data_IF_406973743203
#
_entry.id   IF_406973743203
#
_cell.length_a   1.000
_cell.length_b   1.000
_cell.length_c   1.000
_cell.angle_alpha   90.00
_cell.angle_beta   90.00
_cell.angle_gamma   90.00
#
_symmetry.space_group_name_H-M   'P 1'
#
loop_
_entity.id
_entity.type
_entity.pdbx_description
1 polymer ?
#
# COMPACT_ATOMS: atom_id res chain seq x y z
N UNK A 1 -1.68 22.57 23.49
CA UNK A 1 -2.11 23.81 24.55
C UNK A 1 -3.97 23.83 24.20
N UNK A 2 -5.17 23.66 24.73
CA UNK A 2 -6.07 23.85 23.66
C UNK A 2 -6.62 25.18 24.45
N UNK A 3 -6.04 26.31 23.72
CA UNK A 3 -6.62 27.65 24.06
C UNK A 3 -8.01 28.22 24.32
N UNK A 4 -8.56 27.44 22.99
CA UNK A 4 -9.86 27.73 23.35
C UNK A 4 -11.32 26.61 23.58
N UNK A 5 -10.74 25.56 23.89
CA UNK A 5 -11.10 24.10 24.66
C UNK A 5 -11.59 23.49 23.67
N UNK A 6 -11.20 23.76 22.30
CA UNK A 6 -11.52 23.09 20.61
C UNK A 6 -10.59 21.96 19.88
N UNK A 7 -10.52 21.15 19.91
CA UNK A 7 -9.36 20.03 19.06
C UNK A 7 -10.13 19.79 17.54
N UNK A 8 -9.01 19.82 16.48
CA UNK A 8 -9.45 19.66 15.02
C UNK A 8 -8.87 18.57 14.72
N UNK A 9 -9.36 17.26 14.65
CA UNK A 9 -8.58 16.15 14.09
C UNK A 9 -8.97 16.07 12.71
N UNK A 10 -7.82 14.85 11.88
CA UNK A 10 -8.15 15.01 10.42
C UNK A 10 -8.36 13.10 11.41
N UNK A 11 -9.04 12.71 10.46
CA UNK A 11 -9.11 11.28 10.11
C UNK A 11 -8.74 10.75 8.92
N UNK A 12 -7.76 9.86 8.35
CA UNK A 12 -8.06 9.02 7.13
C UNK A 12 -8.84 7.69 7.21
N UNK A 13 -8.97 7.12 6.49
CA UNK A 13 -9.49 6.00 6.04
C UNK A 13 -9.76 4.80 7.30
N UNK A 14 -10.54 4.81 7.91
CA UNK A 14 -10.44 3.39 9.02
C UNK A 14 -9.19 3.94 9.94
N UNK A 15 -8.96 4.98 10.22
CA UNK A 15 -8.33 5.92 11.59
C UNK A 15 -9.03 5.44 12.87
N UNK A 16 -8.03 5.29 13.86
CA UNK A 16 -8.46 5.14 14.92
C UNK A 16 -7.52 6.66 15.97
N UNK A 17 -7.90 6.90 16.83
CA UNK A 17 -7.32 8.06 17.57
C UNK A 17 -7.52 7.76 19.00
N UNK A 18 -6.29 7.65 20.02
CA UNK A 18 -6.87 7.42 21.39
C UNK A 18 -6.53 8.74 22.04
N UNK A 19 -7.33 10.08 22.58
CA UNK A 19 -6.60 11.05 22.75
C UNK A 19 -6.55 10.80 24.66
N UNK A 20 -5.53 11.48 24.88
CA UNK A 20 -4.90 11.32 26.30
C UNK A 20 -4.67 13.16 27.09
N UNK A 21 -5.08 13.32 27.86
CA UNK A 21 -4.72 14.47 28.45
C UNK A 21 -4.08 14.29 30.05
N UNK A 22 -3.36 15.02 30.05
CA UNK A 22 -2.52 15.05 30.88
C UNK A 22 -1.99 16.31 31.24
N UNK A 23 -1.23 16.22 32.76
CA UNK A 23 -0.77 17.73 32.62
C UNK A 23 0.48 17.40 32.89
N UNK A 24 1.64 16.67 32.20
CA UNK A 24 2.41 16.43 31.62
C UNK A 24 2.45 17.52 30.16
N UNK A 25 2.91 18.59 30.10
CA UNK A 25 3.46 19.22 29.13
C UNK A 25 4.63 19.46 28.23
N UNK A 26 5.26 17.95 29.01
CA UNK A 26 6.56 17.92 27.90
C UNK A 26 6.66 16.77 27.17
N UNK A 27 6.08 16.93 26.22
CA UNK A 27 6.52 15.71 25.02
C UNK A 27 6.12 16.10 23.60
N UNK A 28 6.76 15.14 22.45
CA UNK A 28 7.22 15.56 21.46
C UNK A 28 5.71 16.04 20.83
N UNK A 29 5.41 17.23 20.15
CA UNK A 29 4.74 17.44 18.93
C UNK A 29 4.43 16.50 18.17
N UNK A 30 3.54 15.93 17.92
CA UNK A 30 3.07 14.99 16.81
C UNK A 30 2.81 16.32 15.55
N UNK A 31 3.84 16.06 15.04
CA UNK A 31 3.12 16.52 13.18
C UNK A 31 2.37 15.83 12.63
N UNK A 32 1.40 16.51 11.83
CA UNK A 32 0.19 15.22 11.23
C UNK A 32 1.13 14.67 9.91
N UNK A 33 1.20 13.73 8.98
CA UNK A 33 1.26 12.92 7.74
C UNK A 33 0.38 14.21 6.91
N UNK A 34 1.58 14.46 6.09
CA UNK A 34 1.03 15.58 5.17
C UNK A 34 0.46 14.23 4.18
N UNK A 35 -0.49 14.84 3.55
CA UNK A 35 -1.46 14.36 2.16
C UNK A 35 -1.12 15.26 0.91
N UNK A 36 -0.23 14.65 0.35
CA UNK A 36 0.21 15.90 -1.00
C UNK A 36 1.30 16.66 -0.76
N UNK A 37 2.11 17.53 -1.69
CA UNK A 37 3.00 18.48 -1.27
C UNK A 37 3.09 19.20 -2.45
N UNK A 38 4.41 20.41 -2.25
CA UNK A 38 4.38 21.50 -3.02
C UNK A 38 4.52 20.71 -4.41
N UNK A 39 5.11 19.81 -4.67
CA UNK A 39 6.04 19.18 -5.41
C UNK A 39 5.70 17.62 -5.12
N UNK A 40 4.76 17.24 -6.58
CA UNK A 40 4.14 16.05 -6.36
C UNK A 40 5.00 15.10 -7.32
N UNK A 41 5.98 13.74 -7.53
CA UNK A 41 6.39 13.07 -8.76
C UNK A 41 5.89 11.81 -8.93
N UNK A 42 4.78 11.74 -10.37
CA UNK A 42 4.40 10.14 -10.25
C UNK A 42 5.06 9.26 -10.70
N UNK A 43 5.17 8.31 -10.12
CA UNK A 43 5.58 6.99 -10.11
C UNK A 43 4.87 5.71 -10.75
N UNK A 44 3.71 6.45 -10.91
CA UNK A 44 2.54 4.95 -11.03
C UNK A 44 2.98 4.04 -12.47
N UNK A 45 3.74 4.27 -12.91
CA UNK A 45 3.88 3.53 -14.53
C UNK A 45 5.21 2.47 -14.19
N UNK A 46 5.57 1.50 -15.28
CA UNK A 46 6.82 1.04 -15.28
C UNK A 46 7.42 0.33 -14.68
N UNK A 47 6.27 -0.32 -13.62
CA UNK A 47 6.97 -1.28 -12.55
C UNK A 47 7.23 -2.49 -12.65
N UNK A 48 8.84 -3.37 -12.56
CA UNK A 48 9.31 -4.11 -12.26
C UNK A 48 7.72 -5.09 -11.69
N UNK A 49 7.72 -6.29 -11.50
CA UNK A 49 6.76 -7.20 -10.52
C UNK A 49 7.18 -8.31 -10.46
N UNK A 50 7.26 -9.07 -9.43
CA UNK A 50 7.27 -10.50 -9.08
C UNK A 50 6.06 -11.27 -8.21
N UNK A 51 5.40 -12.03 -9.43
CA UNK A 51 4.15 -12.82 -8.25
C UNK A 51 4.46 -13.96 -8.21
N UNK A 52 5.00 -13.78 -6.20
CA UNK A 52 4.96 -15.01 -5.87
C UNK A 52 3.80 -15.82 -5.25
N UNK A 53 2.73 -16.52 -5.50
CA UNK A 53 1.65 -17.24 -6.27
C UNK A 53 1.46 -18.08 -4.98
N UNK A 54 0.36 -18.42 -3.64
CA UNK A 54 0.23 -19.26 -2.98
C UNK A 54 0.36 -20.55 -3.27
N UNK A 55 0.32 -20.67 -4.10
CA UNK A 55 0.43 -22.30 -4.75
C UNK A 55 2.17 -22.59 -5.21
N UNK A 56 2.63 -21.40 -4.76
CA UNK A 56 4.57 -21.86 -4.83
C UNK A 56 5.05 -21.40 -6.41
N UNK A 57 3.92 -21.10 -7.32
CA UNK A 57 4.26 -20.36 -8.67
C UNK A 57 5.03 -18.85 -8.59
N UNK A 58 5.66 -19.07 -9.43
CA UNK A 58 6.65 -17.16 -9.42
C UNK A 58 6.85 -16.94 -10.72
N UNK A 59 5.96 -15.93 -11.16
CA UNK A 59 5.68 -15.40 -12.12
C UNK A 59 6.87 -13.87 -12.43
N UNK A 60 7.65 -13.61 -13.21
CA UNK A 60 7.78 -11.84 -13.06
C UNK A 60 6.86 -11.08 -14.49
N UNK A 61 6.66 -10.23 -14.35
CA UNK A 61 6.00 -9.31 -15.32
C UNK A 61 6.67 -7.35 -15.09
N UNK A 62 6.63 -7.11 -16.27
CA UNK A 62 6.12 -5.50 -16.27
C UNK A 62 4.88 -5.18 -16.31
N UNK A 63 4.76 -4.20 -14.94
CA UNK A 63 3.50 -3.39 -15.32
C UNK A 63 3.38 -2.03 -15.77
N UNK A 64 3.12 -1.65 -17.18
CA UNK A 64 3.14 -0.62 -17.31
C UNK A 64 2.34 0.65 -16.65
N UNK A 65 1.07 0.47 -16.41
CA UNK A 65 0.30 0.55 -15.40
C UNK A 65 -0.45 0.09 -14.28
N UNK A 66 -0.26 1.00 -13.46
CA UNK A 66 -1.02 0.03 -11.94
C UNK A 66 -2.50 0.21 -12.26
N UNK A 67 -2.82 -1.16 -11.73
CA UNK A 67 -4.47 -0.91 -11.91
C UNK A 67 -4.71 -2.24 -10.91
N UNK A 68 -6.18 -2.19 -10.28
CA UNK A 68 -6.57 -2.96 -9.77
C UNK A 68 -6.50 -4.48 -10.80
N UNK A 69 -5.95 -5.67 -9.71
CA UNK A 69 -5.64 -7.11 -10.10
C UNK A 69 -7.21 -7.68 -10.71
N UNK A 70 -7.81 -7.14 -10.43
CA UNK A 70 -9.59 -7.90 -10.37
C UNK A 70 -9.87 -7.23 -11.71
N UNK A 71 -9.62 -6.32 -12.32
CA UNK A 71 -9.87 -6.09 -13.74
C UNK A 71 -8.87 -6.46 -14.70
N UNK A 72 -7.80 -7.08 -14.47
CA UNK A 72 -6.54 -8.13 -15.55
C UNK A 72 -6.60 -9.56 -14.75
N UNK A 73 -7.39 -9.71 -16.38
CA UNK A 73 -7.59 -10.72 -16.65
C UNK A 73 -6.91 -12.08 -16.30
N UNK A 74 -5.30 -11.84 -16.76
CA UNK A 74 -4.26 -13.14 -15.95
C UNK A 74 -4.33 -12.61 -14.62
N UNK A 75 -5.00 -11.64 -13.53
CA UNK A 75 -4.25 -11.67 -12.26
C UNK A 75 -5.67 -11.87 -11.21
N UNK A 76 -7.04 -11.88 -11.55
CA UNK A 76 -8.20 -11.79 -11.23
C UNK A 76 -8.44 -12.82 -9.96
N UNK A 77 -7.49 -14.14 -9.96
CA UNK A 77 -7.46 -15.07 -9.31
C UNK A 77 -6.45 -15.09 -8.55
N UNK A 78 -4.96 -14.50 -8.67
CA UNK A 78 -4.23 -14.15 -8.00
C UNK A 78 -4.16 -14.03 -6.42
N UNK A 79 -3.68 -15.24 -5.66
CA UNK A 79 -3.29 -15.08 -4.12
C UNK A 79 -1.79 -14.92 -3.80
N UNK A 80 -1.34 -14.11 -3.12
CA UNK A 80 -0.21 -14.20 -2.63
C UNK A 80 0.90 -12.81 -2.31
N UNK A 81 2.28 -12.71 -2.36
CA UNK A 81 3.12 -11.90 -2.79
C UNK A 81 3.25 -10.82 -3.85
N UNK A 82 3.00 -9.92 -3.50
CA UNK A 82 3.35 -9.45 -5.52
C UNK A 82 4.63 -8.07 -4.46
N UNK A 83 5.73 -8.14 -5.72
CA UNK A 83 7.03 -7.77 -5.00
C UNK A 83 7.20 -6.73 -6.35
N UNK A 84 6.79 -5.32 -6.32
CA UNK A 84 7.08 -4.48 -7.30
C UNK A 84 8.22 -3.55 -6.97
N UNK A 85 9.32 -3.18 -8.15
CA UNK A 85 10.46 -3.03 -7.87
C UNK A 85 10.81 -1.60 -8.89
N UNK A 86 11.45 -0.74 -8.54
CA UNK A 86 11.77 0.76 -9.34
C UNK A 86 12.50 1.55 -8.46
N UNK A 87 13.23 1.64 -9.61
CA UNK A 87 14.25 2.80 -9.41
C UNK A 87 14.08 4.23 -9.38
N UNK A 88 14.10 5.11 -8.71
CA UNK A 88 13.95 6.66 -8.40
C UNK A 88 14.99 7.56 -8.35
N UNK A 89 14.89 8.80 -9.16
CA UNK A 89 15.86 9.23 -9.10
C UNK A 89 15.51 10.87 -8.16
N UNK A 90 16.67 10.72 -6.98
CA UNK A 90 16.05 12.31 -6.21
C UNK A 90 17.10 13.09 -6.43
N UNK A 91 16.80 14.14 -7.10
CA UNK A 91 17.79 14.90 -7.15
C UNK A 91 17.87 16.24 -6.10
N UNK A 92 17.16 16.19 -5.25
CA UNK A 92 17.09 16.73 -3.61
C UNK A 92 16.24 16.37 -2.67
N UNK A 93 17.05 15.22 -2.06
CA UNK A 93 16.26 14.43 -0.74
C UNK A 93 15.57 14.90 -0.32
N UNK A 94 16.10 16.01 0.47
CA UNK A 94 15.40 16.81 1.46
C UNK A 94 14.22 17.48 1.27
N UNK A 95 13.70 18.02 -0.45
CA UNK A 95 12.35 18.06 -0.84
C UNK A 95 11.55 16.85 -0.84
N UNK A 96 11.56 15.88 -1.05
CA UNK A 96 11.44 14.72 -0.77
C UNK A 96 10.88 13.61 0.75
N UNK A 97 10.09 13.84 0.87
CA UNK A 97 9.72 13.23 2.39
C UNK A 97 9.01 11.79 2.40
N UNK A 98 7.84 12.04 1.38
CA UNK A 98 6.94 10.81 1.51
C UNK A 98 6.82 10.14 0.17
N UNK A 99 6.12 8.98 0.33
CA UNK A 99 5.86 7.85 -0.27
C UNK A 99 4.27 7.39 -0.29
N UNK A 100 3.79 8.06 -1.43
CA UNK A 100 2.36 7.95 -1.00
C UNK A 100 1.67 6.58 -1.94
N UNK A 101 1.54 5.58 -1.65
CA UNK A 101 1.15 4.12 -2.53
C UNK A 101 -0.20 4.24 -3.13
N UNK A 102 -1.28 5.29 -2.83
CA UNK A 102 -2.24 5.92 -3.35
C UNK A 102 -3.23 4.51 -2.78
N UNK A 103 -4.05 4.18 -3.67
CA UNK A 103 -4.87 2.94 -3.25
C UNK A 103 -4.25 1.64 -3.34
N UNK A 104 -4.32 1.08 -2.06
CA UNK A 104 -4.23 -0.61 -2.21
C UNK A 104 -5.03 -1.41 -1.37
N UNK A 105 -5.23 -2.78 -2.15
CA UNK A 105 -5.89 -3.49 -1.55
C UNK A 105 -5.16 -4.82 -1.34
N UNK A 106 -5.43 -4.62 0.06
CA UNK A 106 -4.30 -5.70 0.75
C UNK A 106 -3.08 -5.27 1.84
N UNK A 107 -2.07 -5.94 2.44
CA UNK A 107 -0.84 -5.14 2.78
C UNK A 107 0.10 -4.65 2.42
N UNK A 108 0.57 -3.79 2.54
CA UNK A 108 1.59 -2.63 2.21
C UNK A 108 2.78 -2.82 2.67
N UNK A 109 4.17 -3.28 2.48
CA UNK A 109 4.83 -3.35 3.39
C UNK A 109 6.45 -2.33 1.87
N UNK A 110 7.35 -1.50 2.41
CA UNK A 110 7.93 -0.58 1.93
C UNK A 110 9.36 -0.80 2.16
N UNK A 111 10.14 -1.31 1.09
CA UNK A 111 11.93 -0.80 1.29
C UNK A 111 12.36 0.38 0.75
N UNK A 112 13.45 1.00 1.27
CA UNK A 112 13.85 1.80 0.04
C UNK A 112 15.40 1.70 0.51
N UNK A 113 16.33 1.59 -0.67
CA UNK A 113 17.72 1.20 -0.82
C UNK A 113 17.93 -0.40 0.60
N UNK A 114 17.04 -0.78 0.64
CA UNK A 114 17.13 -2.41 1.60
C UNK A 114 17.06 -2.28 3.01
N UNK A 115 16.38 -1.02 3.24
CA UNK A 115 16.00 -0.42 4.47
C UNK A 115 14.60 -0.45 4.46
N UNK A 116 13.80 -0.89 6.10
CA UNK A 116 12.30 -1.26 5.77
C UNK A 116 11.42 0.31 6.00
N UNK A 117 11.00 0.55 5.54
CA UNK A 117 10.22 2.03 5.60
C UNK A 117 8.96 2.05 6.44
N UNK A 118 8.37 0.24 6.69
CA UNK A 118 7.40 0.52 7.57
C UNK A 118 6.42 -0.80 6.88
N UNK A 119 5.40 -0.87 7.29
CA UNK A 119 4.25 -2.07 6.69
C UNK A 119 2.72 -1.22 7.29
N UNK A 120 2.06 -1.01 6.46
CA UNK A 120 0.43 -1.03 6.33
C UNK A 120 -0.73 -1.46 6.41
N UNK A 121 -1.71 -1.95 6.58
CA UNK A 121 -2.83 -2.55 6.59
C UNK A 121 -3.93 -1.92 6.22
N UNK A 122 -4.09 -0.70 6.39
CA UNK A 122 -5.37 0.11 6.44
C UNK A 122 -4.32 1.63 6.13
N UNK A 123 -5.94 2.98 6.32
CA UNK A 123 -5.74 4.28 5.85
C UNK A 123 -4.92 4.49 4.60
N UNK A 124 -4.21 5.58 4.39
CA UNK A 124 -3.67 6.35 3.56
C UNK A 124 -1.97 5.68 3.44
N UNK A 125 -2.01 4.60 2.85
CA UNK A 125 -0.70 4.39 2.35
C UNK A 125 0.40 5.56 2.39
N UNK A 126 1.06 6.06 3.06
CA UNK A 126 1.58 6.82 3.05
C UNK A 126 2.78 6.59 4.14
N UNK A 127 4.11 6.59 3.81
CA UNK A 127 5.45 6.52 4.27
C UNK A 127 6.60 7.15 3.93
N UNK A 128 7.05 7.45 5.48
CA UNK A 128 8.17 7.98 5.36
C UNK A 128 9.24 7.96 4.92
N UNK A 129 10.00 8.40 4.11
CA UNK A 129 11.02 7.99 3.09
C UNK A 129 12.75 8.56 2.89
N UNK A 130 12.37 9.75 3.74
CA UNK A 130 13.63 11.15 3.41
C UNK A 130 14.88 10.06 4.17
N UNK A 131 14.58 9.74 5.37
CA UNK A 131 15.90 9.03 6.28
C UNK A 131 16.57 7.97 5.15
N UNK A 132 15.80 7.26 4.61
CA UNK A 132 16.39 6.19 3.27
C UNK A 132 16.79 6.31 2.22
N UNK A 133 16.36 7.52 1.35
CA UNK A 133 16.76 8.56 0.59
C UNK A 133 18.48 8.70 0.24
N UNK A 134 18.60 8.87 -0.97
CA UNK A 134 20.00 8.99 -1.36
C UNK A 134 20.50 10.36 -2.66
N UNK A 135 20.66 11.30 -2.78
CA UNK A 135 21.03 11.87 -3.76
C UNK A 135 21.67 10.97 -5.07
N UNK A 136 20.67 11.08 -6.32
CA UNK A 136 20.79 10.26 -7.40
C UNK A 136 19.49 8.63 -7.24
N UNK A 137 20.19 7.94 -7.46
CA UNK A 137 19.52 6.74 -7.75
C UNK A 137 19.14 5.75 -6.93
N UNK A 138 17.97 5.91 -6.09
CA UNK A 138 17.50 4.65 -4.94
C UNK A 138 16.20 3.57 -5.34
N UNK A 139 16.78 2.15 -5.22
CA UNK A 139 15.78 1.23 -5.05
C UNK A 139 14.57 1.54 -4.36
N UNK A 140 13.61 1.11 -4.65
CA UNK A 140 12.14 1.29 -4.18
C UNK A 140 11.62 -0.27 -4.08
N UNK A 141 11.48 -1.03 -3.29
CA UNK A 141 10.74 -1.86 -3.13
C UNK A 141 9.24 -1.80 -2.69
N UNK A 142 8.38 -2.34 -2.87
CA UNK A 142 7.37 -2.42 -2.23
C UNK A 142 6.59 -3.70 -2.41
N UNK A 143 6.44 -4.65 -1.61
CA UNK A 143 5.63 -5.62 -1.14
C UNK A 143 4.20 -5.27 -1.07
N UNK A 144 3.40 -6.81 -1.65
CA UNK A 144 1.64 -6.29 -1.52
C UNK A 144 1.27 -8.06 -1.05
N UNK A 145 1.06 -7.87 -0.10
CA UNK A 145 0.10 -9.24 -0.16
C UNK A 145 -1.56 -9.09 -0.22
N UNK A 146 -2.27 -9.94 -0.97
CA UNK A 146 -3.41 -10.38 -1.23
C UNK A 146 -3.81 -11.10 -0.39
N UNK A 147 -5.08 -10.91 -0.53
CA UNK A 147 -6.29 -11.81 0.12
C UNK A 147 -6.56 -12.80 -0.67
N UNK A 148 -7.05 -14.10 -0.11
CA UNK A 148 -7.56 -15.40 -1.02
C UNK A 148 -8.58 -15.34 -1.70
N UNK A 149 -9.84 -14.45 -1.63
CA UNK A 149 -10.85 -14.21 -2.02
C UNK A 149 -11.13 -14.74 -3.09
N UNK A 150 -10.14 -14.20 -4.25
CA UNK A 150 -11.14 -14.43 -5.79
C UNK A 150 -10.44 -15.82 -5.82
N UNK A 151 -8.72 -16.42 -5.56
CA UNK A 151 -8.30 -17.65 -5.50
C UNK A 151 -9.61 -18.51 -5.02
N UNK A 152 -10.47 -18.63 -4.17
CA UNK A 152 -10.95 -19.42 -3.43
C UNK A 152 -11.94 -19.85 -4.46
N UNK A 153 -12.60 -19.08 -4.96
CA UNK A 153 -13.66 -19.08 -5.91
C UNK A 153 -13.18 -20.55 -7.16
N UNK A 154 -12.22 -20.49 -7.24
CA UNK A 154 -11.33 -20.91 -8.59
C UNK A 154 -11.20 -22.62 -8.40
N UNK A 155 -11.08 -22.83 -6.66
CA UNK A 155 -10.99 -24.24 -6.46
C UNK A 155 -12.16 -25.09 -6.11
N UNK A 156 -12.55 -25.60 -7.49
CA UNK A 156 -13.63 -26.20 -7.74
C UNK A 156 -13.54 -27.75 -7.32
N UNK A 157 -12.67 -28.17 -6.70
CA UNK A 157 -13.10 -29.48 -6.31
C UNK A 157 -12.91 -29.28 -4.67
N UNK A 158 -12.69 -28.12 -4.46
CA UNK A 158 -12.88 -27.99 -2.78
C UNK A 158 -14.30 -27.48 -2.28
N UNK A 159 -15.51 -28.38 -1.87
CA UNK A 159 -16.58 -28.40 -1.49
C UNK A 159 -17.01 -27.40 -0.42
N UNK A 160 -15.71 -27.11 0.60
CA UNK A 160 -15.98 -26.27 1.53
C UNK A 160 -15.65 -24.80 0.89
N UNK A 161 -14.76 -24.09 -0.40
CA UNK A 161 -14.11 -23.25 -1.36
C UNK A 161 -15.68 -22.66 -1.73
N UNK A 162 -16.36 -24.06 -2.28
CA UNK A 162 -17.88 -23.67 -3.26
C UNK A 162 -18.44 -23.10 -2.81
N UNK A 163 -18.58 -23.76 -1.45
CA UNK A 163 -20.09 -23.10 -0.43
C UNK A 163 -20.05 -21.66 -0.15
N UNK A 164 -18.58 -20.95 0.11
CA UNK A 164 -18.44 -20.18 1.06
C UNK A 164 -18.17 -18.78 -0.24
N UNK A 165 -17.73 -19.51 -1.59
CA UNK A 165 -17.46 -18.26 -2.81
C UNK A 165 -18.60 -18.18 -3.90
N UNK A 166 -18.81 -19.27 -4.21
CA UNK A 166 -19.98 -19.56 -5.40
C UNK A 166 -21.08 -19.96 -5.59
N UNK A 167 -21.92 -20.67 -4.30
CA UNK A 167 -23.31 -21.10 -4.11
C UNK A 167 -23.97 -19.82 -4.33
N UNK A 168 -25.15 -19.97 -5.06
CA UNK A 168 -25.93 -18.80 -5.03
C UNK A 168 -26.28 -17.40 -3.75
N UNK A 169 -26.61 -18.68 -2.63
CA UNK A 169 -26.86 -17.49 -1.24
C UNK A 169 -25.28 -16.68 -0.83
N UNK A 170 -24.57 -17.42 -1.30
CA UNK A 170 -22.84 -17.34 -1.03
C UNK A 170 -21.88 -16.87 -1.86
N UNK A 171 -22.11 -16.66 -3.06
CA UNK A 171 -21.79 -16.39 -4.53
C UNK A 171 -21.18 -14.99 -3.84
N UNK A 172 -19.65 -14.95 -3.20
CA UNK A 172 -18.85 -13.37 -3.09
C UNK A 172 -18.34 -13.26 -4.57
N UNK A 173 -18.50 -11.75 -4.54
CA UNK A 173 -18.09 -11.05 -5.82
C UNK A 173 -16.48 -11.05 -5.58
N UNK A 174 -15.99 -10.49 -6.91
CA UNK A 174 -14.56 -10.53 -7.04
C UNK A 174 -14.04 -9.12 -6.25
N UNK A 175 -13.03 -9.31 -5.06
CA UNK A 175 -12.26 -8.52 -4.49
C UNK A 175 -11.43 -7.79 -5.30
N UNK A 176 -10.98 -6.41 -4.61
CA UNK A 176 -10.02 -5.63 -5.20
C UNK A 176 -8.83 -5.89 -4.60
N UNK A 177 -7.29 -6.07 -5.30
CA UNK A 177 -6.47 -6.68 -4.53
C UNK A 177 -5.36 -5.81 -5.53
N UNK A 178 -3.91 -5.58 -4.70
CA UNK A 178 -2.74 -5.04 -5.35
C UNK A 178 -2.57 -3.83 -5.44
N UNK A 179 -1.58 -2.75 -6.22
CA UNK A 179 -1.27 -1.63 -5.54
C UNK A 179 -1.67 -1.26 -7.29
N UNK A 180 -3.00 -0.47 -7.10
CA UNK A 180 -3.78 0.31 -7.79
C UNK A 180 -3.17 1.62 -8.22
N UNK A 181 -2.34 2.57 -6.91
CA UNK A 181 -1.66 3.84 -7.10
C UNK A 181 -3.20 5.01 -7.06
N UNK A 182 -2.68 6.28 -7.49
CA UNK A 182 -1.27 6.26 -8.25
C UNK A 182 0.01 6.41 -7.10
N UNK A 183 0.57 5.99 -7.70
CA UNK A 183 2.07 6.25 -6.47
C UNK A 183 2.67 7.83 -6.44
N UNK A 184 3.07 8.22 -5.53
CA UNK A 184 3.36 9.34 -6.01
C UNK A 184 4.16 9.58 -4.28
N UNK A 185 5.49 10.79 -5.04
CA UNK A 185 7.01 11.07 -4.21
C UNK A 185 6.41 12.79 -3.83
N UNK A 186 6.84 13.36 -2.70
CA UNK A 186 6.68 14.39 -2.45
C UNK A 186 7.13 14.93 -0.84
#
# INVERSE_FOLDING_TARGET
>A
NIGDGSLTLKFGPADSKLLVFDKNKKGQELKPVLIGGSKELDFSKDWEAELRHINGTVKKTQFHALSDLKDMPDYVHFSGTIIYRKRIDAAEVNALSYLNLGKVYGISEVTVNGKNAGLQWHGNRIFEINKFLLKGSNAVEIKVITTMGNYMKTLTDNPIAQYWTNEKRKNQPLQSMGLCGPVKIY
#
